data_IF_515328162347
#
_entry.id   IF_515328162347
#
_cell.length_a   1.000
_cell.length_b   1.000
_cell.length_c   1.000
_cell.angle_alpha   90.00
_cell.angle_beta   90.00
_cell.angle_gamma   90.00
#
_symmetry.space_group_name_H-M   'P 1'
#
loop_
_entity.id
_entity.type
_entity.pdbx_description
1 polymer ?
#
# COMPACT_ATOMS: atom_id res chain seq x y z
N UNK A 1 10.08 30.34 35.57
CA UNK A 1 9.79 30.89 34.23
C UNK A 1 10.01 29.37 34.27
N UNK A 2 8.46 29.43 32.69
CA UNK A 2 8.10 28.34 32.17
C UNK A 2 9.00 26.75 31.50
N UNK A 3 8.62 25.79 32.13
CA UNK A 3 9.46 24.32 30.89
C UNK A 3 8.20 24.66 29.76
N UNK A 4 9.19 23.97 28.36
CA UNK A 4 8.15 23.67 27.97
C UNK A 4 9.26 23.58 26.68
N UNK A 5 10.02 22.32 26.95
CA UNK A 5 11.05 20.98 25.97
C UNK A 5 9.76 20.29 25.62
N UNK A 6 9.16 20.59 24.27
CA UNK A 6 7.94 19.50 23.44
C UNK A 6 8.76 18.62 23.58
N UNK A 7 8.21 17.45 23.85
CA UNK A 7 8.70 15.82 23.36
C UNK A 7 8.66 16.23 21.68
N UNK A 8 10.09 15.93 21.36
CA UNK A 8 10.36 15.62 19.83
C UNK A 8 9.32 14.45 19.48
N UNK A 9 8.45 13.82 19.10
CA UNK A 9 7.30 13.15 18.88
C UNK A 9 7.94 12.46 17.38
N UNK A 10 9.14 12.38 17.21
CA UNK A 10 9.24 11.14 16.63
C UNK A 10 8.95 9.85 16.44
N UNK A 11 8.12 9.20 16.15
CA UNK A 11 7.63 7.58 16.55
C UNK A 11 8.64 6.32 16.28
N UNK A 12 9.63 6.82 15.57
CA UNK A 12 10.90 6.38 15.33
C UNK A 12 11.87 6.25 16.47
N UNK A 13 11.78 7.47 17.27
CA UNK A 13 12.99 7.67 18.77
C UNK A 13 12.42 7.46 19.56
N UNK A 14 11.37 6.92 19.82
CA UNK A 14 10.42 6.23 21.02
C UNK A 14 11.52 4.76 20.99
N UNK A 15 12.44 5.21 22.05
CA UNK A 15 13.51 4.26 23.41
C UNK A 15 12.85 2.89 23.14
N UNK A 16 13.62 1.60 22.23
CA UNK A 16 13.61 0.33 23.01
C UNK A 16 12.72 -0.42 23.74
N UNK A 17 11.61 -0.21 23.22
CA UNK A 17 10.33 -1.19 24.15
C UNK A 17 10.52 -1.96 22.79
N UNK A 18 10.85 -3.40 23.57
CA UNK A 18 10.54 -4.68 22.38
C UNK A 18 9.38 -4.46 21.81
N UNK A 19 9.36 -4.59 20.64
CA UNK A 19 7.86 -4.39 19.84
C UNK A 19 7.39 -6.26 19.92
N UNK A 20 6.65 -5.92 20.28
CA UNK A 20 5.09 -7.34 20.35
C UNK A 20 5.67 -8.33 19.22
N UNK A 21 4.95 -9.76 18.80
CA UNK A 21 4.38 -10.10 17.59
C UNK A 21 3.35 -9.44 17.00
N UNK A 22 2.35 -8.79 17.76
CA UNK A 22 0.95 -8.41 17.77
C UNK A 22 1.68 -7.41 17.28
N UNK A 23 1.95 -6.41 17.98
CA UNK A 23 2.84 -4.81 17.27
C UNK A 23 3.18 -5.29 15.81
N UNK A 24 4.21 -5.79 15.56
CA UNK A 24 4.41 -6.04 14.40
C UNK A 24 4.02 -6.61 13.50
N UNK A 25 2.68 -7.33 13.14
CA UNK A 25 2.27 -7.82 12.51
C UNK A 25 1.23 -7.27 12.64
N UNK A 26 0.47 -5.99 13.46
CA UNK A 26 -0.14 -4.73 12.90
C UNK A 26 0.14 -3.94 12.34
N UNK A 27 1.51 -3.81 12.51
CA UNK A 27 2.35 -2.43 11.74
C UNK A 27 2.81 -3.60 10.08
N UNK A 28 2.95 -4.36 10.13
CA UNK A 28 3.14 -5.23 8.64
C UNK A 28 1.41 -4.68 7.64
N UNK A 29 0.62 -5.02 8.55
CA UNK A 29 -0.98 -5.15 7.83
C UNK A 29 -0.93 -3.64 7.66
N UNK A 30 -0.85 -2.50 8.86
CA UNK A 30 -0.81 -1.59 8.44
C UNK A 30 -0.24 -0.97 7.09
N UNK A 31 0.72 -1.65 6.95
CA UNK A 31 1.77 -1.09 5.65
C UNK A 31 1.00 -1.69 4.55
N UNK A 32 0.55 -2.95 4.59
CA UNK A 32 0.07 -3.23 2.99
C UNK A 32 -1.71 -2.41 2.97
N UNK A 33 -2.04 -2.37 3.80
CA UNK A 33 -3.23 -1.59 3.94
C UNK A 33 -2.93 0.15 3.07
N UNK A 34 -2.11 0.48 3.74
CA UNK A 34 -1.45 2.09 3.33
C UNK A 34 -1.39 2.00 1.67
N UNK A 35 -0.54 0.72 1.10
CA UNK A 35 -0.30 1.12 -0.27
C UNK A 35 -1.41 0.64 -1.01
N UNK A 36 -2.43 -0.03 -0.64
CA UNK A 36 -3.87 -0.29 -1.12
C UNK A 36 -4.63 1.52 -1.22
N UNK A 37 -4.50 2.10 -0.26
CA UNK A 37 -4.79 3.57 -0.01
C UNK A 37 -3.82 4.46 -0.92
N UNK A 38 -2.92 4.58 -1.16
CA UNK A 38 -1.88 5.15 -2.10
C UNK A 38 -2.50 4.76 -3.55
N UNK A 39 -2.49 3.37 -4.20
CA UNK A 39 -3.06 3.11 -5.31
C UNK A 39 -4.40 3.61 -6.03
N UNK A 40 -5.47 3.53 -4.35
CA UNK A 40 -6.50 4.00 -4.62
C UNK A 40 -6.74 5.61 -5.23
N UNK A 41 -5.91 6.60 -4.40
CA UNK A 41 -5.63 7.79 -4.16
C UNK A 41 -4.74 7.86 -5.79
N UNK A 42 -3.86 6.85 -6.17
CA UNK A 42 -3.52 7.14 -7.71
C UNK A 42 -3.85 7.15 -8.34
N UNK A 43 -5.31 5.94 -8.58
CA UNK A 43 -5.69 5.58 -9.39
C UNK A 43 -7.17 6.75 -10.12
N UNK A 44 -7.19 7.18 -9.10
CA UNK A 44 -8.68 8.54 -8.74
C UNK A 44 -8.33 9.70 -9.52
N UNK A 45 -6.62 10.38 -9.26
CA UNK A 45 -5.74 11.04 -9.36
C UNK A 45 -5.91 10.94 -11.33
N UNK A 46 -5.26 10.02 -11.40
CA UNK A 46 -5.16 9.42 -13.29
C UNK A 46 -6.82 9.50 -13.97
N UNK A 47 -7.43 9.04 -13.11
CA UNK A 47 -8.87 8.98 -14.07
C UNK A 47 -9.46 10.64 -13.85
N UNK A 48 -9.33 11.52 -12.77
CA UNK A 48 -9.58 12.84 -13.03
C UNK A 48 -8.63 13.75 -13.89
N UNK A 49 -7.60 13.78 -13.66
CA UNK A 49 -6.47 14.09 -14.79
C UNK A 49 -6.61 14.16 -16.11
N UNK A 50 -6.96 12.66 -16.18
CA UNK A 50 -6.74 11.92 -17.54
C UNK A 50 -5.41 12.11 -18.45
N UNK A 51 -4.33 11.57 -17.11
CA UNK A 51 -3.02 11.09 -17.53
C UNK A 51 -2.59 10.06 -16.69
N UNK A 52 -2.16 8.74 -16.78
CA UNK A 52 -1.26 7.80 -16.15
C UNK A 52 0.15 8.25 -16.09
N UNK A 53 0.60 8.51 -14.78
CA UNK A 53 1.86 8.71 -13.97
C UNK A 53 2.16 7.16 -13.96
N UNK A 54 3.66 7.33 -14.13
CA UNK A 54 4.31 5.46 -13.69
C UNK A 54 4.26 5.12 -12.52
N UNK A 55 4.46 6.10 -11.76
CA UNK A 55 4.28 6.13 -10.32
C UNK A 55 4.04 4.14 -9.28
N UNK A 56 3.20 3.77 -9.82
CA UNK A 56 2.67 2.39 -9.95
C UNK A 56 2.48 1.42 -10.68
N UNK A 57 3.54 0.84 -10.68
CA UNK A 57 3.42 -0.53 -11.74
C UNK A 57 2.90 -2.14 -10.76
N UNK A 58 2.53 -2.96 -11.65
CA UNK A 58 1.83 -4.16 -11.15
C UNK A 58 3.39 -4.50 -10.44
N UNK A 59 4.26 -4.90 -11.18
CA UNK A 59 5.67 -5.06 -10.63
C UNK A 59 6.21 -4.77 -9.39
N UNK A 60 6.15 -3.34 -9.55
CA UNK A 60 6.04 -2.45 -8.10
C UNK A 60 5.27 -2.91 -6.79
N UNK A 61 4.22 -2.66 -6.96
CA UNK A 61 3.31 -3.48 -5.58
C UNK A 61 4.09 -4.94 -5.51
N UNK A 62 3.73 -5.69 -6.44
CA UNK A 62 4.14 -7.14 -6.15
C UNK A 62 5.01 -7.34 -5.24
N UNK A 63 6.26 -6.67 -5.86
CA UNK A 63 8.20 -6.72 -5.40
C UNK A 63 7.74 -5.99 -3.65
N UNK A 64 6.90 -5.17 -3.54
CA UNK A 64 6.63 -4.49 -2.37
C UNK A 64 6.00 -5.84 -1.05
N UNK A 65 4.62 -6.03 -1.67
CA UNK A 65 3.89 -7.33 -1.09
C UNK A 65 4.85 -8.00 -0.64
N UNK A 66 5.63 -8.99 -1.84
CA UNK A 66 6.22 -9.86 -1.37
C UNK A 66 7.56 -9.31 -0.60
N UNK A 67 8.05 -8.53 -0.63
CA UNK A 67 9.45 -8.19 0.62
C UNK A 67 8.24 -8.17 1.88
N UNK A 68 6.94 -7.29 2.27
CA UNK A 68 6.40 -7.53 3.70
C UNK A 68 5.92 -9.11 3.60
N UNK A 69 5.48 -10.26 3.32
CA UNK A 69 5.51 -11.42 3.54
C UNK A 69 6.77 -12.01 3.99
N UNK A 70 7.49 -11.82 3.22
CA UNK A 70 9.63 -12.74 3.17
C UNK A 70 10.15 -11.99 4.54
N UNK A 71 9.68 -10.42 5.19
CA UNK A 71 10.05 -10.05 6.24
C UNK A 71 9.04 -11.19 7.35
N UNK A 72 7.71 -11.01 7.00
CA UNK A 72 6.47 -11.63 8.13
C UNK A 72 6.95 -13.11 8.45
N UNK A 73 7.86 -13.80 7.36
CA UNK A 73 8.02 -14.86 7.74
C UNK A 73 9.32 -15.22 8.36
N UNK A 74 10.28 -14.19 8.49
CA UNK A 74 11.34 -14.13 8.64
C UNK A 74 11.11 -14.09 10.48
N UNK A 75 10.36 -13.34 11.06
CA UNK A 75 10.13 -12.88 12.17
C UNK A 75 9.00 -12.97 13.25
N UNK A 76 7.62 -13.67 12.39
CA UNK A 76 5.91 -14.27 13.02
C UNK A 76 5.66 -15.25 13.02
N UNK A 77 5.41 -15.74 14.27
CA UNK A 77 4.53 -17.15 14.18
C UNK A 77 3.72 -17.06 13.10
N UNK A 78 3.56 -18.73 12.48
CA UNK A 78 2.82 -18.93 11.19
C UNK A 78 1.10 -18.72 11.38
N UNK A 79 0.87 -18.94 12.44
CA UNK A 79 -0.86 -17.65 12.90
C UNK A 79 -0.72 -16.09 12.19
N UNK A 80 0.30 -15.52 12.57
CA UNK A 80 0.08 -14.29 12.21
C UNK A 80 0.55 -14.02 10.31
N UNK A 81 1.19 -14.71 10.28
CA UNK A 81 1.59 -14.85 8.82
C UNK A 81 0.41 -15.37 8.02
N UNK A 82 -0.38 -16.11 8.23
CA UNK A 82 -1.67 -16.87 7.38
C UNK A 82 -2.42 -15.05 7.42
N UNK A 83 -2.48 -14.45 8.03
CA UNK A 83 -3.24 -13.00 8.25
C UNK A 83 -2.68 -11.87 7.20
N UNK A 84 -1.25 -12.00 7.20
CA UNK A 84 -0.22 -10.88 6.37
C UNK A 84 -0.75 -11.30 5.11
N UNK A 85 -0.32 -12.57 4.45
CA UNK A 85 -0.65 -13.18 3.49
C UNK A 85 -1.82 -13.29 2.70
N UNK A 86 -2.82 -13.94 3.52
CA UNK A 86 -3.99 -13.44 3.26
C UNK A 86 -4.56 -11.82 3.17
N UNK A 87 -4.03 -10.62 3.45
CA UNK A 87 -3.97 -9.28 3.44
C UNK A 87 -3.00 -8.79 2.27
N UNK A 88 -2.35 -9.87 2.14
CA UNK A 88 -1.31 -9.05 0.73
C UNK A 88 -2.00 -9.25 -0.18
N UNK A 89 -2.31 -11.10 -0.76
CA UNK A 89 -3.10 -11.06 -1.89
C UNK A 89 -4.48 -10.04 -2.31
N UNK A 90 -4.97 -9.99 -1.65
CA UNK A 90 -6.16 -9.22 -1.44
C UNK A 90 -5.96 -7.54 -2.11
N UNK A 91 -4.93 -7.41 -1.73
CA UNK A 91 -4.42 -6.44 -1.97
C UNK A 91 -3.67 -6.15 -3.42
N UNK A 92 -2.94 -7.05 -3.59
CA UNK A 92 -2.95 -7.62 -4.83
C UNK A 92 -3.60 -7.28 -6.10
N UNK A 93 -4.99 -8.19 -5.79
CA UNK A 93 -5.98 -8.41 -6.88
C UNK A 93 -6.86 -7.03 -6.52
N UNK A 94 -7.22 -6.33 -5.59
CA UNK A 94 -7.88 -4.80 -5.95
C UNK A 94 -6.26 -4.11 -6.65
N UNK A 95 -5.13 -3.84 -6.03
CA UNK A 95 -4.74 -3.00 -7.09
C UNK A 95 -4.89 -3.26 -8.26
N UNK A 96 -4.57 -4.41 -8.78
CA UNK A 96 -4.68 -5.00 -9.89
C UNK A 96 -6.05 -4.66 -10.64
N UNK A 97 -6.90 -4.92 -9.97
CA UNK A 97 -8.48 -4.49 -10.33
C UNK A 97 -8.26 -3.13 -11.19
N UNK A 98 -8.30 -2.29 -9.92
CA UNK A 98 -8.11 -0.66 -10.07
C UNK A 98 -7.31 -0.12 -11.07
N UNK A 99 -6.02 -0.68 -11.08
CA UNK A 99 -5.07 -0.18 -11.99
C UNK A 99 -6.01 -0.49 -13.64
N UNK A 100 -6.14 -1.54 -13.51
CA UNK A 100 -7.14 -1.87 -15.09
C UNK A 100 -8.17 -1.08 -15.21
N UNK A 101 -8.55 -0.88 -14.40
CA UNK A 101 -10.02 0.20 -14.84
C UNK A 101 -9.66 1.30 -14.45
N UNK A 102 -8.41 1.94 -14.90
CA UNK A 102 -7.54 3.25 -14.72
C UNK A 102 -7.55 3.37 -16.21
N UNK A 103 -6.79 2.44 -16.28
CA UNK A 103 -6.14 2.18 -17.81
C UNK A 103 -7.32 1.82 -19.00
N UNK A 104 -8.32 0.88 -18.97
CA UNK A 104 -9.21 1.26 -19.60
C UNK A 104 -10.10 2.36 -19.70
N UNK A 105 -10.50 3.15 -18.95
CA UNK A 105 -11.43 4.84 -18.77
C UNK A 105 -10.53 5.31 -20.19
N UNK A 106 -8.99 5.08 -19.71
CA UNK A 106 -8.29 6.17 -20.78
C UNK A 106 -7.87 5.61 -22.14
N UNK A 107 -7.71 4.33 -22.19
CA UNK A 107 -7.99 4.08 -23.41
C UNK A 107 -8.82 4.45 -24.63
N UNK A 108 -10.46 4.25 -23.58
CA UNK A 108 -11.54 4.44 -24.46
C UNK A 108 -11.69 5.74 -24.83
N UNK A 109 -11.23 6.70 -23.59
CA UNK A 109 -11.02 8.35 -23.77
C UNK A 109 -10.27 8.71 -24.95
N UNK A 110 -9.09 8.15 -25.21
CA UNK A 110 -8.25 8.47 -26.21
C UNK A 110 -8.92 7.98 -27.89
N UNK A 111 -10.01 7.16 -27.82
CA UNK A 111 -10.63 6.52 -29.35
C UNK A 111 -11.75 7.61 -29.50
N UNK A 112 -11.55 8.21 -30.68
CA UNK A 112 -12.97 8.75 -30.49
C UNK A 112 -14.09 8.21 -31.27
N UNK A 113 -15.01 8.11 -30.94
CA UNK A 113 -15.79 7.20 -31.15
C UNK A 113 -15.82 7.44 -32.77
N UNK A 114 -15.62 6.44 -33.54
CA UNK A 114 -16.22 7.17 -34.63
C UNK A 114 -17.89 6.87 -34.94
N UNK A 115 -18.62 7.75 -35.37
CA UNK A 115 -19.74 8.34 -35.40
C UNK A 115 -20.33 7.57 -36.64
N UNK A 116 -21.35 6.00 -35.94
CA UNK A 116 -21.90 5.57 -37.61
C UNK A 116 -22.83 6.41 -37.88
#
# INVERSE_FOLDING_TARGET
>A
MAYSTEPNLNPFNARDLPMTVEELAEAILARIRTLLLHVRKHCLTCRLNGWLPSLYTRDAISAFLSGLVDLAADTLPRHALHAIECEALGVMHEARFLMRGTRDAYVNALTPRREA
#
